data_IF_074737236886
#
_entry.id   IF_074737236886
#
_cell.length_a   1.000
_cell.length_b   1.000
_cell.length_c   1.000
_cell.angle_alpha   90.00
_cell.angle_beta   90.00
_cell.angle_gamma   90.00
#
_symmetry.space_group_name_H-M   'P 1'
#
loop_
_entity.id
_entity.type
_entity.pdbx_description
1 polymer ?
#
# COMPACT_ATOMS: atom_id res chain seq x y z
N UNK A 1 -43.09 55.87 39.84
CA UNK A 1 -43.31 55.27 38.72
C UNK A 1 -42.27 54.70 37.70
N UNK A 2 -42.19 53.43 37.50
CA UNK A 2 -41.45 52.85 36.97
C UNK A 2 -41.18 53.13 35.14
N UNK A 3 -40.13 52.98 35.00
CA UNK A 3 -39.59 52.58 34.13
C UNK A 3 -37.98 51.74 33.61
N UNK A 4 -37.88 50.51 33.52
CA UNK A 4 -36.69 49.51 33.12
C UNK A 4 -36.40 49.86 31.78
N UNK A 5 -34.69 49.83 31.53
CA UNK A 5 -34.86 49.98 29.67
C UNK A 5 -33.22 49.24 29.89
N UNK A 6 -32.81 47.65 29.81
CA UNK A 6 -31.57 47.14 29.01
C UNK A 6 -31.12 47.86 28.19
N UNK A 7 -29.49 47.79 28.16
CA UNK A 7 -28.77 47.75 26.90
C UNK A 7 -27.24 47.87 27.56
N UNK A 8 -27.17 46.09 27.81
CA UNK A 8 -26.05 45.15 26.99
C UNK A 8 -24.60 44.91 27.39
N UNK A 9 -23.94 44.21 28.47
CA UNK A 9 -22.68 44.12 28.66
C UNK A 9 -22.11 43.75 27.36
N UNK A 10 -20.73 44.31 26.78
CA UNK A 10 -19.32 43.58 26.60
C UNK A 10 -18.59 43.74 27.03
N UNK A 11 -18.37 42.42 27.59
CA UNK A 11 -17.13 42.01 28.57
C UNK A 11 -16.28 41.56 27.31
N UNK A 12 -15.71 41.88 26.73
CA UNK A 12 -14.39 41.33 25.72
C UNK A 12 -13.74 40.50 26.61
N UNK A 13 -13.75 39.11 26.69
CA UNK A 13 -13.00 37.96 27.20
C UNK A 13 -11.98 37.43 26.44
N UNK A 14 -10.83 37.85 25.76
CA UNK A 14 -9.61 37.26 25.41
C UNK A 14 -9.65 36.06 25.25
N UNK A 15 -9.95 35.16 25.69
CA UNK A 15 -8.97 33.74 26.11
C UNK A 15 -8.31 33.42 24.79
N UNK A 16 -6.80 33.27 25.52
CA UNK A 16 -5.89 33.14 24.38
C UNK A 16 -6.22 31.08 24.41
N UNK A 17 -7.06 30.67 23.45
CA UNK A 17 -6.96 29.43 23.77
C UNK A 17 -5.42 29.36 23.34
N UNK A 18 -4.07 29.34 24.36
CA UNK A 18 -3.24 28.32 23.97
C UNK A 18 -3.57 26.69 23.62
N UNK A 19 -4.32 25.96 23.14
CA UNK A 19 -3.89 24.95 22.36
C UNK A 19 -2.43 24.52 21.56
N UNK A 20 -1.72 24.21 22.75
CA UNK A 20 -0.40 23.59 22.07
C UNK A 20 -0.42 22.28 23.65
N UNK A 21 -0.96 21.31 22.94
CA UNK A 21 -0.87 20.36 24.22
C UNK A 21 0.73 20.26 24.66
N UNK A 22 0.92 20.50 25.76
CA UNK A 22 2.37 19.73 26.49
C UNK A 22 2.18 18.65 26.66
N UNK A 23 2.63 17.58 25.85
CA UNK A 23 2.27 16.13 26.49
C UNK A 23 3.98 16.11 26.86
N UNK A 24 3.87 15.45 28.35
CA UNK A 24 5.15 14.89 28.63
C UNK A 24 5.13 13.78 27.50
N UNK A 25 7.02 13.99 26.96
CA UNK A 25 7.33 12.98 26.28
C UNK A 25 8.09 12.21 27.00
N UNK A 26 7.24 11.30 27.93
CA UNK A 26 7.86 10.09 28.75
C UNK A 26 8.86 9.63 27.76
N UNK A 27 10.07 9.23 27.97
CA UNK A 27 11.11 8.69 27.33
C UNK A 27 10.48 6.79 27.47
N UNK A 28 9.47 6.50 26.61
CA UNK A 28 9.15 5.46 26.45
C UNK A 28 10.06 4.21 26.76
N UNK A 29 10.33 3.93 27.94
CA UNK A 29 11.39 2.82 28.18
C UNK A 29 10.45 1.16 28.21
N UNK A 30 11.37 0.30 27.45
CA UNK A 30 10.14 -0.98 27.38
C UNK A 30 10.73 -1.75 25.81
N UNK A 31 10.38 -3.16 25.82
CA UNK A 31 10.80 -3.84 24.32
C UNK A 31 9.40 -3.26 23.45
N UNK A 32 8.08 -3.55 24.27
CA UNK A 32 6.95 -3.20 23.58
C UNK A 32 7.11 -1.69 23.08
N UNK A 33 7.93 -0.63 24.13
CA UNK A 33 8.05 0.88 23.25
C UNK A 33 8.39 0.91 21.71
N UNK A 34 10.08 0.24 22.13
CA UNK A 34 10.54 0.17 20.95
C UNK A 34 10.30 -0.77 20.21
N UNK A 35 9.41 -1.86 19.88
CA UNK A 35 8.68 -2.19 18.92
C UNK A 35 7.73 -1.18 17.97
N UNK A 36 6.98 -0.60 18.69
CA UNK A 36 5.80 0.42 18.28
C UNK A 36 7.08 1.76 17.72
N UNK A 37 7.90 1.91 18.14
CA UNK A 37 8.73 3.12 17.38
C UNK A 37 9.29 2.76 16.73
N UNK A 38 9.97 1.00 16.13
CA UNK A 38 10.31 0.71 15.15
C UNK A 38 9.85 0.29 14.20
N UNK A 39 8.46 0.06 14.17
CA UNK A 39 6.92 -0.04 13.52
C UNK A 39 7.06 1.19 12.80
N UNK A 40 6.62 2.00 13.65
CA UNK A 40 6.95 3.31 12.55
C UNK A 40 7.42 4.48 12.27
N UNK A 41 9.03 3.66 12.34
CA UNK A 41 9.80 4.25 11.59
C UNK A 41 10.17 3.45 10.34
N UNK A 42 9.85 2.20 10.59
CA UNK A 42 10.63 0.94 9.38
C UNK A 42 9.46 1.34 8.69
N UNK A 43 7.61 0.73 8.83
CA UNK A 43 6.71 0.82 8.23
C UNK A 43 5.91 1.99 7.77
N UNK A 44 6.14 3.29 8.52
CA UNK A 44 5.38 4.47 7.98
C UNK A 44 6.28 5.67 8.17
N UNK A 45 8.24 5.79 8.35
CA UNK A 45 8.65 6.11 8.66
C UNK A 45 8.41 7.61 9.43
N UNK A 46 7.47 7.52 10.35
CA UNK A 46 7.31 8.77 11.71
C UNK A 46 8.58 8.60 12.44
N UNK A 47 9.20 8.84 13.08
CA UNK A 47 10.23 9.28 13.76
C UNK A 47 9.98 9.59 15.62
N UNK A 48 8.49 10.50 15.11
CA UNK A 48 8.06 11.03 16.11
C UNK A 48 6.44 11.08 16.12
N UNK A 49 6.10 10.33 17.01
CA UNK A 49 4.32 10.40 17.10
C UNK A 49 4.00 10.32 18.58
N UNK A 50 2.26 10.43 19.07
CA UNK A 50 1.77 10.44 19.77
C UNK A 50 0.82 9.24 19.76
N UNK A 51 0.42 9.04 21.02
CA UNK A 51 -0.61 7.28 20.80
C UNK A 51 -1.77 7.74 19.75
N UNK A 52 -2.30 8.97 20.18
CA UNK A 52 -3.59 9.22 19.25
C UNK A 52 -2.92 9.11 17.79
N UNK A 53 -2.21 9.20 16.94
CA UNK A 53 -1.73 9.37 15.78
C UNK A 53 -1.39 8.03 15.28
N UNK A 54 -0.46 7.34 16.45
CA UNK A 54 -0.20 5.74 16.40
C UNK A 54 -2.07 4.84 16.32
N UNK A 55 -2.58 5.78 17.02
CA UNK A 55 -3.90 4.59 17.13
C UNK A 55 -4.98 4.92 15.28
N UNK A 56 -5.08 6.44 15.23
CA UNK A 56 -5.38 6.94 13.81
C UNK A 56 -4.93 5.97 12.57
N UNK A 57 -3.80 5.80 12.37
CA UNK A 57 -2.87 5.18 11.21
C UNK A 57 -3.20 4.10 10.76
N UNK A 58 -3.76 3.11 12.39
CA UNK A 58 -3.71 1.71 12.09
C UNK A 58 -5.05 1.83 11.98
N UNK A 59 -6.60 2.40 12.49
CA UNK A 59 -7.67 2.40 11.76
C UNK A 59 -7.73 2.34 10.45
N UNK A 60 -7.31 1.03 10.12
CA UNK A 60 -7.69 1.31 8.53
C UNK A 60 -8.80 1.57 8.23
N UNK A 61 -10.16 1.05 8.75
CA UNK A 61 -11.40 1.29 8.35
C UNK A 61 -11.99 2.85 8.57
N UNK A 62 -11.35 3.14 9.46
CA UNK A 62 -11.54 4.42 10.23
C UNK A 62 -12.97 4.56 10.55
N UNK A 63 -13.47 3.45 11.58
CA UNK A 63 -14.73 3.41 12.53
C UNK A 63 -14.07 4.02 13.92
N UNK A 64 -13.19 4.50 14.45
CA UNK A 64 -12.45 5.07 15.85
C UNK A 64 -12.05 3.59 16.53
N UNK A 65 -12.13 2.29 16.08
CA UNK A 65 -11.84 1.39 16.73
C UNK A 65 -11.03 0.41 16.10
N UNK A 66 -9.86 -0.29 16.99
CA UNK A 66 -8.90 -1.71 16.29
C UNK A 66 -9.65 -2.58 16.64
N UNK A 67 -10.23 -3.84 15.72
CA UNK A 67 -10.86 -4.86 16.05
C UNK A 67 -9.52 -6.02 15.34
N UNK A 68 -9.93 -7.29 15.68
CA UNK A 68 -8.95 -8.29 15.55
C UNK A 68 -8.13 -8.16 14.06
N UNK A 69 -8.45 -7.88 13.07
CA UNK A 69 -7.61 -7.65 11.27
C UNK A 69 -6.94 -6.30 11.77
N UNK A 70 -7.18 -5.28 11.99
CA UNK A 70 -6.39 -4.20 12.33
C UNK A 70 -5.24 -4.39 13.40
N UNK A 71 -5.16 -5.13 14.41
CA UNK A 71 -4.47 -5.69 15.51
C UNK A 71 -3.42 -6.60 14.38
N UNK A 72 -3.85 -7.24 13.91
CA UNK A 72 -3.31 -8.61 12.64
C UNK A 72 -2.16 -7.81 11.68
N UNK A 73 -3.03 -6.77 11.20
CA UNK A 73 -2.30 -5.87 10.45
C UNK A 73 -1.16 -5.33 11.23
N UNK A 74 -1.43 -4.50 12.16
CA UNK A 74 -0.30 -3.82 13.02
C UNK A 74 0.87 -4.84 13.18
N UNK A 75 0.72 -6.29 13.39
CA UNK A 75 2.06 -7.02 13.16
C UNK A 75 2.22 -8.07 11.94
N UNK A 76 1.39 -7.52 11.10
CA UNK A 76 1.81 -8.54 9.60
C UNK A 76 1.72 -9.45 9.28
N UNK A 77 0.45 -9.89 10.30
CA UNK A 77 0.35 -11.59 10.51
C UNK A 77 0.26 -12.35 9.35
N UNK A 78 -0.58 -11.92 8.41
CA UNK A 78 -1.16 -12.20 6.98
C UNK A 78 0.08 -11.88 5.99
N UNK A 79 1.34 -11.19 6.18
CA UNK A 79 2.14 -10.86 4.93
C UNK A 79 2.95 -12.11 4.35
N UNK A 80 3.28 -12.58 3.62
CA UNK A 80 4.05 -13.68 2.05
C UNK A 80 4.79 -14.09 3.44
N UNK A 81 6.15 -13.31 3.82
CA UNK A 81 7.18 -13.64 4.67
C UNK A 81 7.11 -14.65 6.04
N UNK A 82 5.59 -13.71 6.78
CA UNK A 82 5.08 -14.25 7.91
C UNK A 82 3.98 -15.67 7.99
N UNK A 83 3.92 -15.65 6.26
CA UNK A 83 3.26 -17.18 6.22
C UNK A 83 4.21 -18.39 5.87
N UNK A 84 5.11 -17.17 5.18
CA UNK A 84 6.19 -18.62 4.67
C UNK A 84 7.13 -19.22 6.07
N UNK A 85 6.96 -18.40 7.36
CA UNK A 85 7.65 -18.75 8.85
C UNK A 85 6.26 -19.96 9.41
N UNK A 86 5.11 -20.00 8.68
CA UNK A 86 4.37 -21.31 9.62
C UNK A 86 4.07 -22.41 8.51
N UNK A 87 4.53 -23.69 9.55
CA UNK A 87 4.49 -24.94 8.55
C UNK A 87 2.98 -24.80 7.48
N UNK A 88 2.11 -24.64 7.77
CA UNK A 88 0.48 -24.81 7.01
C UNK A 88 -0.02 -23.53 8.10
N UNK A 89 -1.40 -24.09 7.23
CA UNK A 89 -2.46 -22.86 7.46
C UNK A 89 -3.05 -22.83 9.16
N UNK A 90 -2.71 -23.86 9.89
CA UNK A 90 -3.41 -23.73 11.08
C UNK A 90 -2.53 -23.66 12.06
N UNK A 91 -0.96 -23.65 11.77
CA UNK A 91 -0.39 -23.20 12.65
C UNK A 91 -0.18 -21.12 13.18
N UNK A 92 -0.34 -20.88 10.85
CA UNK A 92 -0.64 -19.38 10.87
C UNK A 92 -2.11 -18.81 11.81
N UNK A 93 -2.62 -19.57 11.63
CA UNK A 93 -4.56 -19.06 12.38
C UNK A 93 -3.87 -19.24 13.88
N UNK A 94 -3.29 -20.35 14.22
CA UNK A 94 -2.65 -19.95 15.81
C UNK A 94 -1.66 -19.07 16.29
N UNK A 95 -0.96 -18.67 15.43
CA UNK A 95 0.14 -17.30 15.45
C UNK A 95 -0.85 -16.30 15.13
N UNK A 96 -2.02 -16.09 14.52
CA UNK A 96 -2.54 -15.13 14.75
C UNK A 96 -3.36 -14.62 16.04
N UNK A 97 -4.01 -15.73 16.72
CA UNK A 97 -4.65 -15.96 17.28
C UNK A 97 -4.28 -15.65 18.61
N UNK A 98 -3.63 -16.14 19.22
CA UNK A 98 -1.95 -16.06 19.61
C UNK A 98 -1.94 -13.93 20.03
N UNK A 99 -1.64 -13.63 18.66
CA UNK A 99 -1.10 -12.20 18.72
C UNK A 99 -2.32 -10.93 19.13
N UNK A 100 -3.53 -11.34 18.31
CA UNK A 100 -4.92 -10.34 19.04
C UNK A 100 -5.30 -11.20 20.61
N UNK A 101 -5.39 -12.47 20.78
CA UNK A 101 -5.67 -12.69 21.94
C UNK A 101 -5.01 -11.55 23.27
N UNK A 102 -3.48 -11.66 23.05
CA UNK A 102 -2.42 -11.02 23.64
C UNK A 102 -3.07 -9.59 24.02
N UNK A 103 -2.66 -9.36 22.99
CA UNK A 103 -3.48 -7.41 22.87
C UNK A 103 -5.05 -6.90 23.36
N UNK A 104 -5.94 -8.01 22.91
CA UNK A 104 -6.83 -7.28 23.67
C UNK A 104 -6.91 -7.99 25.20
N UNK A 105 -6.23 -8.69 25.54
CA UNK A 105 -5.99 -9.19 27.04
C UNK A 105 -5.21 -7.74 27.78
N UNK A 106 -4.51 -6.96 27.12
CA UNK A 106 -3.99 -6.60 27.40
C UNK A 106 -4.68 -5.39 27.72
N UNK A 107 -5.68 -4.68 26.75
CA UNK A 107 -5.98 -3.32 25.84
C UNK A 107 -7.36 -3.56 26.15
N UNK A 108 -8.16 -4.99 25.72
CA UNK A 108 -9.18 -4.85 25.67
C UNK A 108 -10.51 -4.70 26.91
N UNK A 109 -10.45 -3.72 28.07
CA UNK A 109 -11.19 -3.96 29.51
C UNK A 109 -12.13 -4.40 29.43
N UNK A 110 -12.99 -3.93 28.71
CA UNK A 110 -14.67 -4.08 28.64
C UNK A 110 -15.09 -5.43 27.90
N UNK A 111 -13.99 -6.02 26.97
CA UNK A 111 -13.98 -7.31 26.40
C UNK A 111 -15.23 -7.54 25.41
N UNK A 112 -15.40 -6.17 24.82
CA UNK A 112 -16.04 -6.27 23.43
C UNK A 112 -15.72 -6.71 22.40
N UNK A 113 -14.68 -6.81 22.18
CA UNK A 113 -13.66 -7.43 21.20
C UNK A 113 -13.17 -5.97 20.13
N UNK A 114 -13.44 -5.13 20.42
CA UNK A 114 -13.06 -4.00 20.14
C UNK A 114 -12.11 -3.06 20.92
N UNK A 115 -10.82 -2.24 20.28
CA UNK A 115 -9.88 -1.76 21.38
C UNK A 115 -10.82 0.05 20.70
N UNK A 116 -10.99 0.77 21.57
CA UNK A 116 -11.17 2.28 21.72
C UNK A 116 -9.55 2.88 21.64
N UNK A 117 -9.72 4.00 21.07
CA UNK A 117 -8.49 4.82 21.45
C UNK A 117 -8.40 5.26 22.83
N UNK A 118 -9.38 5.55 24.01
CA UNK A 118 -9.35 5.36 25.35
C UNK A 118 -8.77 4.31 25.90
N UNK A 119 -8.94 2.84 25.90
CA UNK A 119 -8.81 1.91 25.94
C UNK A 119 -7.18 2.02 25.71
N UNK A 120 -6.85 1.79 24.58
CA UNK A 120 -5.28 2.24 24.16
C UNK A 120 -4.43 3.46 24.86
N UNK A 121 -4.86 4.27 25.37
CA UNK A 121 -4.11 5.64 25.62
C UNK A 121 -3.96 5.32 27.30
N UNK A 122 -5.20 4.72 27.93
CA UNK A 122 -4.58 3.82 29.41
C UNK A 122 -3.93 2.90 29.79
N UNK A 123 -3.87 2.03 28.54
CA UNK A 123 -2.93 1.13 28.60
C UNK A 123 -0.99 1.38 28.03
N UNK A 124 -1.12 2.14 27.08
CA UNK A 124 0.00 2.75 26.69
C UNK A 124 1.02 2.05 25.44
N UNK A 125 2.11 2.44 25.14
CA UNK A 125 2.89 1.27 24.02
C UNK A 125 2.99 0.42 24.94
N UNK A 126 3.62 0.15 26.59
CA UNK A 126 4.00 -0.74 26.76
C UNK A 126 2.64 -2.27 26.73
N UNK A 127 1.81 -1.68 26.45
CA UNK A 127 0.73 -3.10 26.10
C UNK A 127 0.80 -3.67 24.27
N UNK A 128 2.12 -3.43 23.79
CA UNK A 128 2.36 -3.46 22.46
C UNK A 128 3.77 -4.14 22.49
N UNK A 129 3.83 -5.71 23.14
CA UNK A 129 4.45 -6.49 22.86
C UNK A 129 5.42 -6.53 21.49
N UNK A 130 6.75 -6.88 21.06
CA UNK A 130 7.13 -7.82 20.49
C UNK A 130 7.35 -8.86 20.22
N UNK A 131 6.54 -9.20 19.19
CA UNK A 131 6.57 -10.81 18.49
C UNK A 131 7.74 -11.07 17.50
N UNK A 132 8.65 -10.79 18.03
CA UNK A 132 9.81 -10.52 16.65
C UNK A 132 10.28 -12.30 16.59
N UNK A 133 9.84 -13.27 18.13
CA UNK A 133 9.89 -14.92 17.65
C UNK A 133 9.20 -15.45 16.83
N UNK A 134 7.79 -14.72 16.46
CA UNK A 134 6.87 -15.25 15.58
C UNK A 134 7.09 -14.75 14.19
N UNK A 135 8.25 -13.71 13.71
CA UNK A 135 8.32 -12.87 12.39
C UNK A 135 7.10 -12.20 12.35
N UNK A 136 6.55 -11.48 13.23
CA UNK A 136 4.85 -10.74 13.07
C UNK A 136 5.65 -9.42 13.27
N UNK A 137 7.07 -8.58 12.26
CA UNK A 137 6.73 -7.19 12.12
C UNK A 137 5.93 -6.76 11.44
N UNK A 138 5.50 -5.70 11.21
CA UNK A 138 4.12 -5.24 11.26
C UNK A 138 4.40 -5.32 9.40
N UNK A 139 3.31 -4.88 8.59
CA UNK A 139 3.79 -4.58 7.28
C UNK A 139 1.80 -4.43 6.78
N UNK A 140 1.91 -3.22 5.79
CA UNK A 140 0.42 -2.99 5.12
C UNK A 140 0.97 -3.27 3.73
N UNK A 141 2.22 -3.44 3.17
CA UNK A 141 1.88 -3.14 1.75
C UNK A 141 2.11 -4.46 1.26
N UNK A 142 2.17 -5.19 -0.06
CA UNK A 142 2.06 -5.83 -1.09
C UNK A 142 3.76 -6.09 -1.46
N UNK A 143 3.73 -7.76 -1.53
CA UNK A 143 5.35 -7.67 -1.79
C UNK A 143 6.40 -6.93 -2.63
N UNK A 144 5.74 -6.28 -3.62
CA UNK A 144 6.76 -5.66 -4.51
C UNK A 144 6.77 -4.14 -4.17
N UNK A 145 5.74 -3.35 -3.23
CA UNK A 145 6.06 -2.14 -2.43
C UNK A 145 6.69 -2.58 -1.30
N UNK A 146 6.53 -3.40 -0.74
CA UNK A 146 7.65 -3.23 0.60
C UNK A 146 9.24 -3.94 0.08
N UNK A 147 9.27 -4.65 -0.93
CA UNK A 147 10.84 -4.64 -1.33
C UNK A 147 11.16 -3.75 -2.13
N UNK A 148 9.91 -2.89 -2.74
CA UNK A 148 10.95 -1.14 -3.32
C UNK A 148 10.68 -0.16 -2.07
N UNK A 149 9.84 -0.08 -1.26
CA UNK A 149 9.83 0.60 0.40
C UNK A 149 10.79 0.67 1.36
N UNK A 150 11.44 -0.60 1.49
CA UNK A 150 12.12 -1.11 2.43
C UNK A 150 13.74 -1.23 2.04
N UNK A 151 13.55 -2.37 0.90
CA UNK A 151 15.38 -3.07 0.13
C UNK A 151 15.67 -1.74 -0.37
N UNK A 152 15.00 -1.36 -1.48
CA UNK A 152 15.65 -0.56 -2.31
C UNK A 152 16.09 0.94 -1.92
N UNK A 153 14.89 1.47 -0.84
CA UNK A 153 15.36 2.38 -0.23
C UNK A 153 16.74 2.51 0.62
N UNK A 154 16.54 1.13 1.19
CA UNK A 154 17.89 0.94 2.10
C UNK A 154 19.07 0.89 1.26
N UNK A 155 19.04 0.06 0.36
CA UNK A 155 20.15 -0.75 -0.08
C UNK A 155 20.26 -0.39 -1.47
N UNK A 156 19.31 0.59 -1.99
CA UNK A 156 19.23 0.99 -3.99
C UNK A 156 18.99 2.26 -4.05
N UNK A 157 19.08 3.36 -2.86
CA UNK A 157 18.94 4.54 -3.40
C UNK A 157 19.91 5.41 -3.86
N UNK A 158 20.57 4.88 -4.31
CA UNK A 158 21.80 6.10 -5.32
C UNK A 158 21.69 5.42 -6.88
N UNK A 159 21.72 6.26 -8.04
CA UNK A 159 22.57 5.61 -9.12
C UNK A 159 23.29 4.60 -8.76
N UNK A 160 24.36 4.94 -8.36
CA UNK A 160 25.57 3.99 -7.83
C UNK A 160 25.14 2.78 -7.77
N UNK A 161 24.26 2.70 -6.43
CA UNK A 161 23.60 1.44 -6.08
C UNK A 161 22.13 0.62 -6.97
N UNK A 162 21.73 1.00 -8.20
CA UNK A 162 20.67 0.86 -8.52
C UNK A 162 21.26 0.39 -10.04
N UNK A 163 22.39 -0.78 -9.96
CA UNK A 163 22.82 -1.17 -11.11
C UNK A 163 22.73 -2.80 -11.18
N UNK A 164 22.58 -3.35 -12.01
CA UNK A 164 22.47 -4.74 -12.42
C UNK A 164 23.26 -5.85 -11.32
N UNK A 165 24.57 -4.98 -11.35
CA UNK A 165 25.71 -5.78 -10.22
C UNK A 165 25.76 -5.71 -8.53
N UNK A 166 24.71 -4.38 -8.56
CA UNK A 166 24.30 -3.88 -7.15
C UNK A 166 23.75 -5.04 -6.57
N UNK A 167 22.49 -5.66 -7.55
CA UNK A 167 21.54 -6.05 -7.06
C UNK A 167 21.77 -7.65 -6.55
N UNK A 168 22.31 -7.93 -5.40
CA UNK A 168 23.32 -8.92 -4.88
C UNK A 168 22.86 -9.13 -3.35
N UNK A 169 22.16 -8.92 -3.02
CA UNK A 169 21.56 -8.84 -1.34
C UNK A 169 20.77 -9.75 -1.38
N UNK A 170 20.98 -11.30 -0.45
CA UNK A 170 20.14 -11.87 -0.53
C UNK A 170 18.73 -12.16 -0.84
N UNK A 171 17.79 -11.00 -0.40
CA UNK A 171 16.63 -10.33 -0.52
C UNK A 171 16.43 -10.27 -1.62
N UNK A 172 17.42 -9.25 -2.63
CA UNK A 172 17.27 -9.12 -4.18
C UNK A 172 17.04 -10.72 -4.76
N UNK A 173 18.56 -11.70 -4.61
CA UNK A 173 17.81 -12.60 -5.43
C UNK A 173 16.52 -13.38 -4.56
N UNK A 174 16.10 -13.54 -4.02
CA UNK A 174 14.73 -14.13 -3.22
C UNK A 174 13.88 -13.44 -4.09
N UNK A 175 13.51 -12.24 -4.15
CA UNK A 175 12.63 -11.25 -4.65
C UNK A 175 12.69 -12.10 -6.22
N UNK A 176 13.49 -11.38 -7.08
CA UNK A 176 14.09 -12.06 -8.32
C UNK A 176 13.21 -13.75 -8.43
N UNK A 177 13.58 -14.42 -7.70
CA UNK A 177 13.72 -15.58 -7.71
C UNK A 177 11.98 -15.88 -8.01
N UNK A 178 11.42 -15.04 -7.14
CA UNK A 178 9.84 -15.16 -6.63
C UNK A 178 9.55 -14.57 -8.26
N UNK A 179 9.63 -13.11 -9.33
CA UNK A 179 9.56 -13.14 -10.24
C UNK A 179 9.52 -13.87 -11.23
N UNK A 180 10.63 -14.49 -11.35
CA UNK A 180 10.77 -15.55 -12.32
C UNK A 180 9.96 -17.19 -11.83
N UNK A 181 9.52 -17.69 -11.14
CA UNK A 181 8.50 -18.25 -10.46
C UNK A 181 7.34 -18.17 -10.73
N UNK A 182 7.12 -16.66 -10.57
CA UNK A 182 5.33 -16.38 -11.32
C UNK A 182 5.53 -16.14 -12.91
N UNK A 183 5.81 -15.13 -13.29
CA UNK A 183 6.48 -15.49 -14.75
C UNK A 183 6.58 -16.61 -15.25
N UNK A 184 7.35 -17.39 -15.61
CA UNK A 184 7.20 -19.21 -15.42
C UNK A 184 5.75 -19.84 -15.23
N UNK A 185 5.13 -19.48 -14.54
CA UNK A 185 3.84 -19.89 -14.08
C UNK A 185 2.80 -19.36 -14.96
N UNK A 186 2.77 -18.14 -15.19
CA UNK A 186 1.79 -17.30 -15.70
C UNK A 186 1.89 -17.97 -17.57
N UNK A 187 3.30 -17.67 -17.88
CA UNK A 187 4.02 -18.92 -19.72
C UNK A 187 3.30 -19.90 -19.49
N UNK A 188 3.35 -21.07 -18.32
CA UNK A 188 2.87 -22.17 -18.23
C UNK A 188 0.95 -22.17 -18.70
N UNK A 189 0.17 -20.92 -18.51
CA UNK A 189 -1.28 -20.79 -18.53
C UNK A 189 -1.29 -20.42 -19.38
N UNK A 190 -0.35 -19.37 -20.35
CA UNK A 190 -0.77 -19.08 -21.68
C UNK A 190 -0.31 -20.24 -22.39
N UNK A 191 0.75 -20.45 -22.74
CA UNK A 191 1.13 -21.83 -22.84
C UNK A 191 0.00 -23.11 -23.34
N UNK A 192 -0.80 -22.75 -22.55
CA UNK A 192 -1.85 -23.96 -22.33
C UNK A 192 -2.97 -23.20 -22.87
N UNK A 193 -3.65 -22.12 -23.05
CA UNK A 193 -4.26 -21.29 -23.46
C UNK A 193 -4.13 -21.36 -25.40
N UNK A 194 -3.19 -20.95 -25.29
CA UNK A 194 -2.86 -20.62 -26.91
C UNK A 194 -2.30 -21.68 -27.91
N UNK A 195 -2.20 -22.96 -26.82
CA UNK A 195 -1.87 -24.15 -27.80
C UNK A 195 -0.33 -24.18 -28.25
N UNK A 196 0.55 -23.21 -27.56
CA UNK A 196 1.99 -22.71 -28.10
C UNK A 196 2.84 -23.65 -26.68
N UNK A 197 4.12 -23.92 -27.30
CA UNK A 197 5.39 -24.17 -25.85
C UNK A 197 5.35 -23.01 -25.08
N UNK A 198 6.01 -23.63 -23.63
CA UNK A 198 6.07 -22.73 -22.62
C UNK A 198 7.27 -21.30 -23.03
N UNK A 199 8.44 -22.06 -23.96
CA UNK A 199 9.77 -21.17 -24.52
C UNK A 199 9.07 -19.88 -25.27
N UNK A 200 8.15 -20.66 -26.20
CA UNK A 200 7.17 -19.70 -27.25
C UNK A 200 6.45 -18.78 -25.96
N UNK A 201 6.06 -18.58 -25.26
CA UNK A 201 5.77 -17.55 -24.37
C UNK A 201 5.96 -17.22 -23.81
N UNK A 202 7.72 -17.63 -23.22
CA UNK A 202 8.09 -16.78 -22.29
C UNK A 202 8.89 -15.82 -23.80
N UNK A 203 9.25 -16.22 -24.84
CA UNK A 203 10.33 -15.62 -25.79
C UNK A 203 9.05 -14.40 -26.42
N UNK A 204 7.80 -14.62 -26.12
CA UNK A 204 6.75 -13.31 -26.27
C UNK A 204 6.90 -12.40 -25.16
N UNK A 205 7.29 -12.08 -24.15
CA UNK A 205 7.57 -11.84 -22.93
C UNK A 205 8.62 -10.94 -22.94
N UNK A 206 9.38 -11.56 -23.39
CA UNK A 206 10.95 -11.47 -23.20
C UNK A 206 10.98 -9.45 -23.61
N UNK A 207 11.52 -8.93 -22.92
CA UNK A 207 12.00 -7.67 -23.49
C UNK A 207 12.84 -7.16 -24.55
N UNK A 208 12.97 -6.59 -25.70
CA UNK A 208 13.79 -6.26 -26.34
C UNK A 208 14.42 -5.57 -25.60
N UNK A 209 15.93 -5.83 -26.18
CA UNK A 209 17.24 -5.18 -25.28
C UNK A 209 17.74 -3.63 -25.09
N UNK A 210 16.85 -3.09 -26.07
CA UNK A 210 16.98 -1.73 -26.51
C UNK A 210 15.42 -0.21 -26.49
N UNK A 211 15.49 -0.31 -24.90
CA UNK A 211 13.78 0.55 -23.98
C UNK A 211 15.14 1.84 -23.69
N UNK A 212 16.35 1.93 -24.13
CA UNK A 212 16.79 3.41 -23.85
C UNK A 212 15.25 4.63 -25.45
N UNK A 213 14.75 4.99 -24.58
CA UNK A 213 13.65 6.18 -25.03
C UNK A 213 14.68 6.88 -24.99
N UNK A 214 15.26 7.65 -26.23
CA UNK A 214 15.51 8.77 -27.01
C UNK A 214 14.86 9.99 -26.93
N UNK A 215 14.85 11.00 -26.56
CA UNK A 215 13.97 12.49 -26.41
C UNK A 215 13.49 12.28 -27.84
N UNK A 216 12.19 12.18 -28.49
CA UNK A 216 11.40 12.84 -29.45
C UNK A 216 11.86 14.55 -29.96
N UNK A 217 12.42 14.71 -30.37
CA UNK A 217 12.27 16.53 -30.59
C UNK A 217 10.72 16.50 -31.28
N UNK A 218 10.09 17.84 -31.08
CA UNK A 218 8.84 17.73 -31.62
C UNK A 218 9.22 18.37 -32.90
N UNK A 219 8.59 17.71 -34.39
CA UNK A 219 8.80 18.14 -35.67
C UNK A 219 7.21 19.15 -35.77
N UNK A 220 7.72 20.61 -35.78
CA UNK A 220 6.98 21.30 -36.88
C UNK A 220 6.54 21.01 -38.14
N UNK A 221 5.36 21.10 -38.21
CA UNK A 221 5.18 21.52 -39.36
C UNK A 221 3.77 22.16 -39.53
N UNK A 222 3.74 23.68 -40.23
CA UNK A 222 3.07 24.21 -40.62
C UNK A 222 1.70 23.91 -42.08
N UNK A 223 0.49 24.58 -41.58
CA UNK A 223 -0.57 24.42 -42.58
C UNK A 223 -0.81 23.27 -43.33
N UNK A 224 -1.86 23.03 -43.54
CA UNK A 224 -3.07 23.40 -44.02
C UNK A 224 -4.81 22.80 -43.86
N UNK A 225 -5.70 23.88 -44.20
CA UNK A 225 -6.85 23.53 -44.24
C UNK A 225 -7.99 22.34 -43.60
N UNK A 226 -8.75 22.63 -42.88
CA UNK A 226 -9.99 22.06 -42.12
C UNK A 226 -10.97 21.68 -43.01
N UNK A 227 -11.66 20.56 -43.10
CA UNK A 227 -13.13 20.73 -42.50
C UNK A 227 -13.52 19.40 -41.36
N UNK A 228 -14.38 19.84 -40.50
CA UNK A 228 -15.43 19.00 -39.92
C UNK A 228 -15.00 18.44 -38.42
N UNK A 229 -15.73 18.94 -37.71
CA UNK A 229 -15.88 19.26 -35.92
C UNK A 229 -15.95 17.57 -35.52
N UNK A 230 -15.28 16.61 -35.32
CA UNK A 230 -15.20 15.81 -34.46
C UNK A 230 -14.81 16.02 -33.12
N UNK A 231 -15.72 15.91 -32.18
CA UNK A 231 -14.89 16.72 -31.06
C UNK A 231 -13.92 15.22 -30.72
N UNK A 232 -12.59 16.04 -30.45
CA UNK A 232 -11.88 14.94 -30.28
C UNK A 232 -11.61 14.90 -28.53
N UNK A 233 -12.12 13.60 -28.66
CA UNK A 233 -12.19 13.38 -27.06
C UNK A 233 -10.90 13.02 -26.74
N UNK A 234 -10.58 13.73 -25.47
CA UNK A 234 -9.57 13.69 -24.85
C UNK A 234 -8.75 12.30 -24.54
N UNK A 235 -7.42 12.14 -24.74
CA UNK A 235 -6.83 10.89 -24.49
C UNK A 235 -7.04 10.46 -23.46
N UNK A 236 -6.96 9.50 -23.26
CA UNK A 236 -7.59 8.81 -21.72
C UNK A 236 -6.05 9.17 -20.24
N UNK A 237 -4.85 9.34 -21.38
CA UNK A 237 -4.03 9.77 -20.67
C UNK A 237 -4.00 11.49 -20.03
N UNK A 238 -4.80 12.31 -20.23
CA UNK A 238 -4.92 13.54 -19.70
C UNK A 238 -6.43 13.53 -19.52
N UNK A 239 -7.43 12.53 -18.88
CA UNK A 239 -8.22 13.09 -17.89
C UNK A 239 -8.16 12.79 -16.88
N UNK A 240 -8.37 13.71 -16.14
CA UNK A 240 -8.59 13.15 -14.60
C UNK A 240 -8.96 11.79 -13.80
N UNK A 241 -7.64 11.68 -13.18
CA UNK A 241 -7.74 10.09 -12.83
C UNK A 241 -8.73 9.89 -12.15
N UNK A 242 -9.67 10.72 -11.03
CA UNK A 242 -11.09 10.56 -10.75
C UNK A 242 -12.25 10.13 -11.30
N UNK A 243 -12.25 10.44 -12.92
CA UNK A 243 -13.35 10.59 -13.33
C UNK A 243 -12.47 8.95 -14.66
N UNK A 244 -11.28 9.13 -14.82
CA UNK A 244 -10.75 7.54 -15.61
C UNK A 244 -11.03 6.33 -14.22
N UNK A 245 -10.12 6.62 -13.37
CA UNK A 245 -10.32 5.36 -12.80
C UNK A 245 -12.29 4.99 -11.97
N UNK A 246 -13.05 5.87 -12.40
CA UNK A 246 -14.48 5.73 -11.64
C UNK A 246 -15.78 4.60 -12.36
N UNK A 247 -15.14 4.89 -13.67
CA UNK A 247 -15.90 3.66 -14.43
C UNK A 247 -14.98 2.17 -14.38
N UNK A 248 -13.66 2.46 -14.57
CA UNK A 248 -12.35 1.07 -15.10
C UNK A 248 -12.81 -0.15 -14.23
N UNK A 249 -13.29 0.68 -12.85
CA UNK A 249 -13.42 -0.65 -11.37
C UNK A 249 -14.43 -1.59 -12.04
N UNK A 250 -15.88 -0.96 -12.51
CA UNK A 250 -17.61 -2.02 -13.02
C UNK A 250 -17.08 -2.54 -14.19
N UNK A 251 -16.86 -1.55 -15.19
CA UNK A 251 -15.95 -2.16 -16.79
C UNK A 251 -15.22 -3.16 -16.52
N UNK A 252 -14.18 -3.38 -15.58
CA UNK A 252 -13.18 -4.47 -15.44
C UNK A 252 -13.69 -5.36 -15.07
N UNK A 253 -14.80 -5.86 -13.99
CA UNK A 253 -15.88 -6.95 -13.42
C UNK A 253 -16.57 -7.88 -15.19
N UNK A 254 -17.17 -6.51 -16.16
CA UNK A 254 -17.14 -7.53 -17.29
C UNK A 254 -15.95 -7.66 -18.14
N UNK A 255 -15.25 -7.46 -18.07
CA UNK A 255 -13.92 -8.38 -18.45
C UNK A 255 -13.34 -9.99 -18.61
N UNK A 256 -13.87 -9.98 -17.38
CA UNK A 256 -13.32 -11.27 -16.83
C UNK A 256 -11.68 -11.29 -16.32
N UNK A 257 -11.72 -12.43 -15.60
CA UNK A 257 -9.76 -12.67 -15.61
C UNK A 257 -9.16 -13.05 -16.86
N UNK A 258 -7.74 -12.06 -16.39
CA UNK A 258 -6.74 -12.24 -17.18
C UNK A 258 -6.34 -13.60 -17.89
N UNK A 259 -6.08 -14.01 -19.12
CA UNK A 259 -6.29 -15.19 -19.65
C UNK A 259 -7.45 -16.41 -19.77
N UNK A 260 -8.33 -15.18 -19.32
CA UNK A 260 -10.07 -15.64 -20.30
C UNK A 260 -10.36 -14.75 -21.04
N UNK A 261 -12.20 -15.26 -21.54
CA UNK A 261 -12.31 -14.87 -22.99
C UNK A 261 -11.72 -14.19 -24.07
N UNK A 262 -12.14 -13.57 -25.19
CA UNK A 262 -11.56 -13.11 -26.23
C UNK A 262 -10.62 -12.14 -25.87
N UNK A 263 -10.31 -11.74 -25.09
CA UNK A 263 -9.09 -10.67 -24.59
C UNK A 263 -7.53 -11.89 -24.59
N UNK A 264 -8.11 -12.73 -23.71
CA UNK A 264 -6.94 -13.52 -23.45
C UNK A 264 -6.11 -13.30 -22.37
N UNK A 265 -4.68 -13.68 -22.85
CA UNK A 265 -3.36 -13.09 -22.49
C UNK A 265 -2.63 -11.52 -22.91
N UNK A 266 -3.64 -11.15 -24.00
CA UNK A 266 -3.18 -9.78 -24.81
C UNK A 266 -2.77 -8.79 -23.57
N UNK A 267 -2.18 -8.00 -23.72
CA UNK A 267 -1.23 -7.19 -23.14
C UNK A 267 -2.54 -5.63 -22.58
N UNK A 268 -2.87 -5.05 -21.87
CA UNK A 268 -3.92 -4.42 -21.25
C UNK A 268 -3.90 -2.82 -21.80
N UNK A 269 -4.91 -2.35 -22.59
CA UNK A 269 -4.70 -1.27 -23.75
C UNK A 269 -5.74 -0.32 -22.98
N UNK A 270 -6.43 -0.76 -21.99
CA UNK A 270 -7.61 0.58 -21.21
C UNK A 270 -6.57 0.47 -19.56
N UNK A 271 -7.39 1.31 -18.69
CA UNK A 271 -6.94 1.22 -17.54
C UNK A 271 -8.49 0.52 -16.80
N UNK A 272 -9.59 -0.36 -17.67
CA UNK A 272 -10.53 -1.32 -16.92
C UNK A 272 -9.80 -2.36 -17.35
N UNK A 273 -9.01 -2.73 -18.71
CA UNK A 273 -8.41 -3.88 -18.77
C UNK A 273 -7.18 -4.24 -17.76
N UNK A 274 -5.95 -3.04 -17.31
CA UNK A 274 -5.22 -2.64 -16.24
C UNK A 274 -5.70 -3.61 -14.75
N UNK A 275 -7.05 -3.09 -14.19
CA UNK A 275 -7.70 -3.52 -13.68
C UNK A 275 -8.34 -5.13 -13.16
N UNK A 276 -8.04 -6.26 -14.42
CA UNK A 276 -8.33 -7.09 -14.45
C UNK A 276 -7.44 -8.53 -13.52
N UNK A 277 -8.46 -9.20 -13.32
CA UNK A 277 -8.14 -10.23 -11.62
C UNK A 277 -7.03 -10.86 -12.74
N UNK A 278 -6.18 -11.26 -11.65
CA UNK A 278 -4.98 -12.53 -12.71
C UNK A 278 -3.87 -11.50 -13.67
N UNK A 279 -4.44 -10.39 -13.25
CA UNK A 279 -3.18 -9.24 -14.47
C UNK A 279 -1.53 -9.45 -14.10
N UNK A 280 -0.78 -9.83 -14.49
CA UNK A 280 0.66 -9.84 -14.67
C UNK A 280 1.06 -8.27 -13.96
N UNK A 281 1.83 -8.18 -12.65
CA UNK A 281 2.25 -6.98 -11.77
C UNK A 281 2.90 -6.00 -12.99
N UNK A 282 3.74 -6.32 -14.09
CA UNK A 282 4.40 -5.89 -15.39
C UNK A 282 3.64 -4.78 -15.80
N UNK A 283 1.78 -5.04 -15.71
CA UNK A 283 1.37 -4.48 -16.91
C UNK A 283 0.56 -3.48 -16.06
N UNK A 284 0.20 -3.64 -15.14
CA UNK A 284 -0.49 -2.84 -13.96
C UNK A 284 0.38 -1.63 -13.22
N UNK A 285 1.89 -1.73 -13.49
CA UNK A 285 3.15 -0.34 -13.25
C UNK A 285 3.28 0.02 -14.34
N UNK A 286 2.84 0.44 -15.10
CA UNK A 286 3.73 0.97 -16.27
C UNK A 286 4.18 3.04 -16.24
N UNK A 287 5.39 2.92 -15.79
CA UNK A 287 5.68 3.99 -15.85
C UNK A 287 5.46 4.84 -16.98
N UNK A 288 4.73 6.01 -16.74
CA UNK A 288 5.09 6.93 -18.13
C UNK A 288 5.32 8.49 -17.61
N UNK A 289 6.73 8.80 -17.91
CA UNK A 289 7.73 9.85 -17.48
C UNK A 289 7.13 11.14 -17.58
N UNK A 290 5.74 11.29 -17.86
CA UNK A 290 4.88 13.00 -17.20
C UNK A 290 3.73 12.57 -16.18
N UNK A 291 3.97 11.96 -15.45
CA UNK A 291 3.42 11.96 -14.00
C UNK A 291 4.10 12.08 -12.64
N UNK A 292 5.38 13.10 -13.56
CA UNK A 292 5.97 13.89 -12.24
C UNK A 292 5.66 15.29 -12.34
#
# INVERSE_FOLDING_TARGET
MNAKSFALAIIFYVASIQAHGDHPQEHISGDAAQYAQRHMATEHHIDTFDLPSFFQLHDLNRDGFWDSEEVEAIYGVHHVYSQKKSKDDEEHQKKAKLVVDTIFNAIDKDKDGKITLAEFEAAGLSALPSFENLGAEGHHYDVESEFFLHHEEQFHNTPETQTDESYSHPEDLEHFAQHDAIEFQEAKREAAFQGITVEEALAQHAEPADSQQAPTEPANSDDQAAPKKYERQIPPEQQDPAVRFRQAKAESAAHGEWGSGEGGYKPPKSPSERMRKNLPYKYKFRRSWGDF
#
